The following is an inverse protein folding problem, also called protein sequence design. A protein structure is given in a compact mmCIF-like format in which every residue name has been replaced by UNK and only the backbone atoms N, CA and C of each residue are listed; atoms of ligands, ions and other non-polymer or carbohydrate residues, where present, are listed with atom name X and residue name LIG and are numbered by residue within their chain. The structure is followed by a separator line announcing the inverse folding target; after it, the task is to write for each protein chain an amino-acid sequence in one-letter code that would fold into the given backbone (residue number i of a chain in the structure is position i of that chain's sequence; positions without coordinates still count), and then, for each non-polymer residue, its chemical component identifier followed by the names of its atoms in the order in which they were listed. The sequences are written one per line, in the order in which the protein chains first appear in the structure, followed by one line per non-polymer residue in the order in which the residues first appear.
data_IF_248504366224
#
_entry.id   IF_248504366224
#
_cell.length_a   1.000
_cell.length_b   1.000
_cell.length_c   1.000
_cell.angle_alpha   90.00
_cell.angle_beta   90.00
_cell.angle_gamma   90.00
#
_symmetry.space_group_name_H-M   'P 1'
#
loop_
_entity.id
_entity.type
_entity.pdbx_description
1 polymer ?
#
# COMPACT_ATOMS: atom_id res chain seq x y z
N UNK A 1 11.05 11.85 -4.40
CA UNK A 1 10.43 11.60 -3.36
C UNK A 1 8.58 11.80 -3.77
N UNK A 2 8.20 10.52 -3.64
CA UNK A 2 6.67 10.82 -2.96
C UNK A 2 6.37 11.28 -1.84
N UNK A 3 5.20 11.87 -2.00
CA UNK A 3 4.17 11.81 -1.06
C UNK A 3 2.73 11.68 -1.13
N UNK A 4 2.26 10.68 -0.42
CA UNK A 4 0.73 10.32 0.04
C UNK A 4 0.22 10.58 1.25
N UNK A 5 -0.60 11.50 1.49
CA UNK A 5 -1.24 12.08 2.62
C UNK A 5 -2.80 12.07 3.01
N UNK A 6 -3.26 11.52 3.99
CA UNK A 6 -4.87 11.73 4.06
C UNK A 6 -5.31 10.51 5.20
N UNK A 7 -6.40 10.32 5.24
CA UNK A 7 -6.79 9.06 6.09
C UNK A 7 -6.84 7.63 5.28
N UNK A 8 -6.75 7.07 6.30
CA UNK A 8 -6.04 5.19 6.19
C UNK A 8 -7.42 5.05 6.40
N UNK A 9 -8.07 4.19 5.53
CA UNK A 9 -9.76 3.51 5.28
C UNK A 9 -8.94 1.88 4.88
N UNK A 10 -9.85 1.07 5.61
CA UNK A 10 -9.44 -0.09 5.01
C UNK A 10 -11.21 -0.15 4.45
N UNK A 11 -10.75 -0.64 2.92
CA UNK A 11 -12.50 -0.66 1.85
C UNK A 11 -12.63 -2.15 2.17
N UNK A 12 -13.28 -2.99 2.69
CA UNK A 12 -13.94 -4.05 2.94
C UNK A 12 -14.65 -4.73 1.48
N UNK A 13 -14.27 -5.17 0.58
CA UNK A 13 -15.01 -5.92 -0.87
C UNK A 13 -14.88 -7.19 -0.59
N UNK A 14 -15.95 -7.46 -1.51
CA UNK A 14 -16.71 -9.28 -1.15
C UNK A 14 -15.91 -9.95 -1.14
N UNK A 15 -14.79 -10.38 -0.52
CA UNK A 15 -13.49 -11.58 -0.73
C UNK A 15 -12.39 -10.86 -1.09
N UNK A 16 -12.37 -9.26 -0.58
CA UNK A 16 -11.05 -8.67 -0.52
C UNK A 16 -11.22 -7.57 0.39
N UNK A 17 -10.03 -7.28 0.80
CA UNK A 17 -9.84 -5.65 1.70
C UNK A 17 -8.17 -5.13 0.69
N UNK A 18 -9.02 -3.74 0.97
CA UNK A 18 -7.81 -2.89 -0.07
C UNK A 18 -8.05 -1.64 1.14
N UNK A 19 -6.62 -1.55 1.51
CA UNK A 19 -6.04 -0.36 2.20
C UNK A 19 -5.93 0.66 1.15
N UNK A 20 -6.83 1.95 1.28
CA UNK A 20 -6.45 3.30 0.71
C UNK A 20 -6.44 4.55 1.87
N UNK A 21 -5.86 5.89 1.17
CA UNK A 21 -5.61 6.57 1.53
C UNK A 21 -6.69 7.77 0.55
N UNK A 22 -7.57 8.51 1.53
CA UNK A 22 -8.16 9.29 0.68
C UNK A 22 -8.89 8.42 -0.61
N UNK A 23 -9.27 7.14 -0.45
CA UNK A 23 -10.15 6.76 -1.70
C UNK A 23 -9.04 6.34 -3.20
N UNK A 24 -7.37 6.21 -2.32
CA UNK A 24 -6.62 6.02 -3.32
C UNK A 24 -5.65 4.64 -2.62
N UNK A 25 -6.21 3.04 -3.04
CA UNK A 25 -5.23 2.15 -2.64
C UNK A 25 -3.52 2.33 -2.45
N UNK A 26 -3.30 2.27 -1.23
CA UNK A 26 -1.81 2.51 -1.57
C UNK A 26 -0.67 1.78 -1.96
N UNK A 27 -0.74 0.69 -2.26
CA UNK A 27 -0.04 -0.43 -3.29
C UNK A 27 -0.21 -0.25 -4.69
N UNK A 28 -1.46 0.34 -5.24
CA UNK A 28 -1.39 1.09 -6.98
C UNK A 28 -0.75 2.05 -6.60
N UNK A 29 -0.65 3.23 -5.47
CA UNK A 29 -0.30 4.55 -5.68
C UNK A 29 0.88 4.58 -5.60
N UNK A 30 2.11 2.85 -4.80
CA UNK A 30 3.36 3.18 -4.72
C UNK A 30 3.90 2.05 -5.93
N UNK A 31 3.40 1.48 -6.61
CA UNK A 31 3.36 0.13 -7.51
C UNK A 31 4.64 0.44 -8.36
N UNK A 32 5.05 1.57 -8.98
CA UNK A 32 6.05 2.32 -9.20
C UNK A 32 7.41 2.22 -8.48
N UNK A 33 7.61 2.05 -7.68
CA UNK A 33 8.34 1.68 -6.35
C UNK A 33 8.45 -0.11 -6.47
N UNK A 34 7.77 -0.88 -6.85
CA UNK A 34 8.36 -2.13 -6.77
C UNK A 34 9.38 -2.72 -7.84
N UNK A 35 10.06 -3.39 -6.84
CA UNK A 35 11.99 -4.22 -7.18
C UNK A 35 12.90 -2.70 -7.26
N UNK A 36 12.37 -1.76 -6.03
CA UNK A 36 13.43 -0.58 -5.95
C UNK A 36 13.53 -0.72 -4.48
N UNK A 37 15.40 -0.30 -4.47
CA UNK A 37 15.61 0.08 -2.77
C UNK A 37 14.92 1.12 -2.44
N UNK A 38 14.18 1.66 -1.25
CA UNK A 38 13.39 2.58 -1.21
C UNK A 38 13.44 3.06 0.63
N UNK A 39 13.24 3.81 0.58
CA UNK A 39 13.01 4.47 2.16
C UNK A 39 11.55 5.01 2.23
N UNK A 40 10.56 4.31 3.29
CA UNK A 40 8.82 4.75 3.32
C UNK A 40 9.09 5.34 4.82
N UNK A 41 8.75 6.58 5.34
CA UNK A 41 8.99 7.20 6.13
C UNK A 41 6.70 7.16 6.55
N UNK A 42 6.66 6.89 7.74
CA UNK A 42 4.91 6.50 8.27
C UNK A 42 5.64 7.56 9.89
N UNK A 43 4.95 9.09 9.49
CA UNK A 43 4.97 10.07 10.77
C UNK A 43 6.67 9.66 11.02
N UNK A 44 6.48 8.73 12.49
CA UNK A 44 8.03 9.52 13.12
C UNK A 44 9.03 7.94 12.74
N UNK A 45 8.01 6.76 12.41
CA UNK A 45 8.96 5.60 11.66
C UNK A 45 8.87 5.38 10.46
N UNK A 46 10.05 5.16 10.16
CA UNK A 46 10.95 4.77 8.99
C UNK A 46 11.28 3.07 8.57
N UNK A 47 11.20 3.22 7.32
CA UNK A 47 11.37 1.25 6.84
C UNK A 47 12.42 1.37 5.72
N UNK A 48 13.35 0.93 5.30
CA UNK A 48 14.31 1.00 4.27
C UNK A 48 14.37 -1.00 3.95
N UNK A 49 14.90 -0.69 2.58
CA UNK A 49 14.93 -2.03 1.89
C UNK A 49 14.09 -2.33 0.66
N UNK A 50 14.31 -3.34 0.03
CA UNK A 50 13.64 -3.98 -1.20
C UNK A 50 12.00 -3.79 -1.36
N UNK A 51 11.37 -2.90 -2.15
CA UNK A 51 10.07 -2.94 -2.26
C UNK A 51 9.80 -3.78 -3.00
N UNK A 52 8.53 -5.11 -1.99
CA UNK A 52 7.92 -5.72 -3.03
C UNK A 52 6.52 -5.36 -3.01
N UNK A 53 5.87 -4.60 -4.61
CA UNK A 53 4.56 -3.97 -3.58
C UNK A 53 4.04 -4.86 -5.01
N UNK A 54 2.83 -5.07 -4.89
CA UNK A 54 1.58 -5.87 -6.04
C UNK A 54 0.30 -4.61 -6.05
N UNK A 55 -0.46 -5.08 -6.84
CA UNK A 55 -1.45 -4.38 -7.16
C UNK A 55 -2.57 -4.86 -8.46
N UNK A 56 -3.56 -5.57 -8.00
CA UNK A 56 -4.32 -5.80 -9.21
C UNK A 56 -6.15 -5.29 -8.70
N UNK A 57 -6.37 -4.81 -10.09
CA UNK A 57 -8.08 -4.66 -9.80
C UNK A 57 -8.85 -4.81 -11.32
N UNK A 58 -8.84 -5.67 -11.23
CA UNK A 58 -10.04 -6.26 -12.16
C UNK A 58 -10.54 -7.41 -12.60
N UNK A 59 -11.71 -8.31 -13.13
CA UNK A 59 -12.34 -9.02 -13.00
C UNK A 59 -11.72 -10.40 -14.04
N UNK A 60 -11.52 -11.51 -12.72
CA UNK A 60 -11.55 -12.86 -13.13
C UNK A 60 -12.22 -13.87 -13.58
N UNK A 61 -12.11 -14.44 -14.57
CA UNK A 61 -13.05 -15.55 -15.55
C UNK A 61 -13.87 -16.38 -14.46
N UNK A 62 -13.21 -16.59 -13.45
CA UNK A 62 -13.71 -17.46 -12.04
C UNK A 62 -14.45 -16.77 -10.83
N UNK A 63 -14.29 -15.59 -11.30
CA UNK A 63 -14.81 -14.63 -10.11
C UNK A 63 -16.15 -13.67 -10.40
N UNK A 64 -17.11 -13.76 -9.74
CA UNK A 64 -18.22 -12.75 -9.66
C UNK A 64 -17.77 -11.43 -9.19
N UNK A 65 -17.43 -10.85 -9.98
CA UNK A 65 -17.25 -9.42 -9.19
C UNK A 65 -15.89 -8.96 -9.62
N UNK A 66 -15.84 -7.26 -9.43
CA UNK A 66 -14.17 -7.30 -9.12
C UNK A 66 -13.55 -7.55 -8.10
N UNK A 67 -12.20 -8.52 -8.49
CA UNK A 67 -11.39 -9.24 -7.74
C UNK A 67 -10.12 -7.88 -7.36
N UNK A 68 -9.91 -7.78 -5.89
CA UNK A 68 -8.56 -7.20 -5.34
C UNK A 68 -7.54 -7.67 -4.88
N UNK A 69 -6.45 -7.53 -5.84
CA UNK A 69 -5.34 -8.59 -4.93
C UNK A 69 -4.32 -6.74 -4.58
N UNK A 70 -3.48 -7.08 -3.50
CA UNK A 70 -2.80 -5.66 -2.94
C UNK A 70 -1.89 -6.81 -2.15
N UNK A 71 -0.63 -6.28 -2.37
CA UNK A 71 0.67 -6.92 -1.64
C UNK A 71 1.50 -5.76 -1.54
N UNK A 72 2.22 -5.50 -0.36
CA UNK A 72 3.13 -4.18 0.06
C UNK A 72 3.86 -5.13 1.13
N UNK A 73 5.42 -5.30 0.49
CA UNK A 73 6.59 -5.63 1.40
C UNK A 73 7.88 -4.60 1.57
N UNK A 74 8.55 -4.27 2.37
CA UNK A 74 10.10 -4.16 2.62
C UNK A 74 11.05 -4.74 3.04
N UNK A 75 11.26 -5.34 2.25
CA UNK A 75 12.22 -6.61 2.98
C UNK A 75 11.16 -7.54 3.78
N UNK A 76 11.24 -8.01 4.70
CA UNK A 76 10.60 -9.14 5.33
C UNK A 76 9.36 -8.29 5.97
N UNK A 77 9.43 -7.32 5.87
CA UNK A 77 8.31 -6.40 6.75
C UNK A 77 7.00 -6.18 5.90
N UNK A 78 5.77 -6.91 6.66
CA UNK A 78 4.34 -6.37 5.84
C UNK A 78 4.01 -4.70 6.06
N UNK A 79 4.03 -4.26 5.14
CA UNK A 79 3.67 -2.98 5.47
C UNK A 79 1.87 -2.89 5.50
N UNK A 80 1.14 -3.98 4.28
CA UNK A 80 -0.17 -3.51 5.02
C UNK A 80 -0.65 -3.97 6.38
N UNK A 81 0.12 -4.69 6.89
CA UNK A 81 -0.56 -5.34 8.15
C UNK A 81 0.03 -4.40 8.95
N UNK A 82 1.40 -3.81 9.03
CA UNK A 82 1.57 -2.23 9.78
C UNK A 82 0.58 -0.81 9.73
N UNK A 83 -0.12 -0.63 8.12
CA UNK A 83 -0.64 0.23 8.03
C UNK A 83 -2.03 0.24 8.29
N UNK A 84 -2.54 -1.23 8.46
CA UNK A 84 -3.93 -1.59 8.74
C UNK A 84 -4.40 -0.65 10.60
N UNK A 85 -2.83 -1.37 11.24
CA UNK A 85 -3.10 -0.92 12.83
C UNK A 85 -3.45 0.81 13.02
N UNK A 86 -3.28 1.58 12.04
CA UNK A 86 -3.11 3.21 11.51
C UNK A 86 -4.56 3.50 10.87
N UNK A 87 -5.63 2.52 10.78
CA UNK A 87 -6.68 2.51 10.52
C UNK A 87 -7.65 4.21 11.49
N UNK A 88 -8.52 5.08 10.56
CA UNK A 88 -9.13 6.09 10.77
C UNK A 88 -8.18 7.10 11.00
N UNK A 89 -6.26 6.72 11.00
CA UNK A 89 -5.93 7.77 11.34
C UNK A 89 -5.35 8.99 10.34
N UNK A 90 -4.87 10.38 10.47
CA UNK A 90 -4.49 11.16 9.38
C UNK A 90 -2.93 10.62 9.32
N UNK A 91 -2.53 10.27 8.13
CA UNK A 91 -0.93 9.87 8.04
C UNK A 91 -0.51 10.45 6.74
N UNK A 92 0.51 10.90 6.52
CA UNK A 92 2.10 11.27 5.73
C UNK A 92 2.77 9.73 5.44
N UNK A 93 2.76 9.28 4.43
CA UNK A 93 4.12 8.35 3.81
C UNK A 93 4.71 9.58 2.77
N UNK A 94 5.83 9.06 3.04
CA UNK A 94 6.68 10.10 1.78
C UNK A 94 7.50 8.79 1.85
N UNK A 95 7.75 8.37 0.07
CA UNK A 95 8.81 7.96 -0.23
C UNK A 95 9.60 8.24 -0.54
N UNK A 96 11.12 7.19 -0.79
CA UNK A 96 12.28 7.91 -1.61
C UNK A 96 13.07 6.67 -2.50
N UNK A 97 13.19 6.66 -3.43
CA UNK A 97 14.16 4.99 -4.03
C UNK A 97 15.53 6.13 -3.90
N UNK A 98 16.54 4.87 -3.56
CA UNK A 98 17.40 4.98 -4.34
C UNK A 98 18.20 4.90 -5.24
N UNK A 99 19.45 5.90 -6.16
CA UNK A 99 19.05 5.92 -7.57
C UNK A 99 20.29 5.10 -7.60
#
# INVERSE_FOLDING_TARGET
MFVLEGVIQLRRIKGSDVLEIDNVPIAKALSDYNGKQIELHVGDASFKGEAEIFYFEGSQVYHRGIKYVNDFFIDEYDMIEFLERLEGESVRLAISAES
#
